data_IF_790964291275
#
_entry.id   IF_790964291275
#
_cell.length_a   1.000
_cell.length_b   1.000
_cell.length_c   1.000
_cell.angle_alpha   90.00
_cell.angle_beta   90.00
_cell.angle_gamma   90.00
#
_symmetry.space_group_name_H-M   'P 1'
#
loop_
_entity.id
_entity.type
_entity.pdbx_description
1 polymer ?
#
# COMPACT_ATOMS: atom_id res chain seq x y z
N UNK A 1 29.68 -25.06 29.81
CA UNK A 1 29.04 -23.94 29.81
C UNK A 1 28.82 -23.17 28.58
N UNK A 2 27.45 -24.14 28.63
CA UNK A 2 26.29 -23.86 27.32
C UNK A 2 25.66 -22.78 27.13
N UNK A 3 26.39 -21.91 25.81
CA UNK A 3 25.84 -20.60 25.22
C UNK A 3 24.77 -21.28 24.82
N UNK A 4 23.50 -20.87 26.01
CA UNK A 4 22.23 -21.11 25.14
C UNK A 4 22.21 -19.61 24.33
N UNK A 5 21.79 -20.05 23.12
CA UNK A 5 21.01 -19.11 22.01
C UNK A 5 20.21 -18.56 22.00
N UNK A 6 19.80 -16.95 23.02
CA UNK A 6 18.94 -16.48 23.21
C UNK A 6 18.50 -16.06 21.30
N UNK A 7 17.84 -17.28 21.14
CA UNK A 7 16.40 -16.92 20.27
C UNK A 7 16.22 -15.60 20.56
N UNK A 8 16.54 -14.25 19.76
CA UNK A 8 16.00 -12.80 19.58
C UNK A 8 14.30 -13.51 19.19
N UNK A 9 13.33 -13.76 19.68
CA UNK A 9 12.32 -13.40 19.47
C UNK A 9 11.70 -11.87 18.76
N UNK A 10 11.54 -12.50 17.55
CA UNK A 10 11.59 -11.28 16.26
C UNK A 10 10.24 -11.05 16.30
N UNK A 11 9.80 -9.96 16.51
CA UNK A 11 8.15 -9.99 16.61
C UNK A 11 7.38 -10.12 15.72
N UNK A 12 6.63 -10.53 15.56
CA UNK A 12 5.50 -10.50 14.22
C UNK A 12 5.42 -9.57 13.81
N UNK A 13 5.29 -8.84 12.28
CA UNK A 13 4.76 -7.92 11.65
C UNK A 13 4.13 -8.32 10.41
N UNK A 14 3.39 -7.13 9.53
CA UNK A 14 2.98 -7.89 8.56
C UNK A 14 3.23 -6.24 7.57
N UNK A 15 3.83 -6.61 5.86
CA UNK A 15 4.02 -5.88 5.03
C UNK A 15 2.58 -5.52 4.56
N UNK A 16 2.24 -4.13 4.84
CA UNK A 16 1.16 -3.62 3.71
C UNK A 16 0.87 -2.95 3.04
N UNK A 17 1.75 -3.39 2.35
CA UNK A 17 1.99 -2.59 0.98
C UNK A 17 2.94 -3.32 -0.29
N UNK A 18 2.95 -4.38 -0.90
CA UNK A 18 3.94 -4.80 -1.96
C UNK A 18 3.87 -5.00 -3.15
N UNK A 19 4.14 -5.33 -4.11
CA UNK A 19 4.16 -5.70 -5.90
C UNK A 19 4.49 -6.92 -6.09
N UNK A 20 4.12 -7.87 -5.41
CA UNK A 20 4.82 -9.50 -5.84
C UNK A 20 4.22 -10.08 -7.16
N UNK A 21 3.36 -9.41 -7.69
CA UNK A 21 3.29 -10.10 -9.26
C UNK A 21 4.39 -8.72 -10.53
N UNK A 22 5.20 -8.10 -9.95
CA UNK A 22 6.23 -7.19 -10.27
C UNK A 22 6.78 -8.21 -11.24
N UNK A 23 7.36 -8.13 -12.34
CA UNK A 23 8.42 -9.08 -12.83
C UNK A 23 9.63 -8.97 -12.45
N UNK A 24 10.30 -8.09 -11.60
CA UNK A 24 10.97 -8.26 -10.66
C UNK A 24 11.31 -9.30 -9.61
N UNK A 25 10.02 -9.83 -9.58
CA UNK A 25 9.93 -10.98 -8.35
C UNK A 25 9.93 -12.58 -9.01
N UNK A 26 9.61 -12.20 -10.54
CA UNK A 26 9.51 -13.72 -11.09
C UNK A 26 10.24 -14.86 -11.41
N UNK A 27 11.31 -14.48 -11.18
CA UNK A 27 12.50 -15.65 -11.28
C UNK A 27 12.73 -16.32 -9.68
N UNK A 28 12.29 -15.64 -8.50
CA UNK A 28 12.88 -16.15 -7.45
C UNK A 28 11.69 -15.74 -6.35
N UNK A 29 10.71 -15.67 -6.82
CA UNK A 29 9.52 -15.59 -6.11
C UNK A 29 9.27 -16.52 -4.05
N UNK A 30 9.43 -17.70 -5.15
CA UNK A 30 9.27 -18.96 -3.94
C UNK A 30 10.90 -18.74 -2.50
N UNK A 31 12.14 -18.38 -3.40
CA UNK A 31 12.83 -17.93 -1.83
C UNK A 31 12.57 -16.46 -1.46
N UNK A 32 12.17 -15.32 -2.11
CA UNK A 32 11.49 -14.51 -1.40
C UNK A 32 10.21 -14.75 -0.30
N UNK A 33 8.96 -15.29 -0.54
CA UNK A 33 8.28 -15.48 0.68
C UNK A 33 8.80 -16.54 1.88
N UNK A 34 9.63 -17.67 1.19
CA UNK A 34 10.48 -18.03 2.30
C UNK A 34 11.58 -17.22 3.01
N UNK A 35 12.44 -16.72 2.56
CA UNK A 35 12.77 -14.76 3.17
C UNK A 35 11.85 -14.45 4.03
N UNK A 36 10.58 -13.94 3.28
CA UNK A 36 9.55 -13.17 4.23
C UNK A 36 9.42 -14.37 5.96
N UNK A 37 8.95 -15.18 5.44
CA UNK A 37 8.28 -16.15 6.69
C UNK A 37 9.71 -16.60 7.83
N UNK A 38 10.88 -16.38 7.13
CA UNK A 38 12.26 -16.82 8.52
C UNK A 38 12.55 -15.37 9.06
N UNK A 39 12.02 -14.18 8.34
CA UNK A 39 11.97 -12.57 9.04
C UNK A 39 10.67 -12.60 9.94
N UNK A 40 9.76 -13.99 10.21
CA UNK A 40 8.99 -13.81 11.34
C UNK A 40 7.48 -12.29 10.81
N UNK A 41 7.75 -12.64 9.58
CA UNK A 41 6.36 -11.75 8.68
C UNK A 41 5.29 -13.37 9.05
N UNK A 42 4.26 -12.11 9.21
CA UNK A 42 2.86 -13.24 9.43
C UNK A 42 1.88 -13.05 8.42
N UNK A 43 1.79 -11.65 7.62
CA UNK A 43 0.84 -11.62 6.15
C UNK A 43 1.67 -10.05 5.16
N UNK A 44 1.63 -10.47 4.27
CA UNK A 44 1.86 -9.23 3.19
C UNK A 44 0.41 -8.93 2.65
N UNK A 45 0.16 -7.85 2.37
CA UNK A 45 -0.76 -7.05 1.18
C UNK A 45 -0.09 -7.32 -0.30
N UNK A 46 -0.53 -7.79 -0.92
CA UNK A 46 0.08 -7.68 -2.34
C UNK A 46 -1.11 -6.92 -3.83
N UNK A 47 -0.75 -6.19 -4.55
CA UNK A 47 -0.87 -4.93 -4.74
C UNK A 47 -1.26 -5.30 -6.47
N UNK A 48 -2.72 -5.31 -6.97
CA UNK A 48 -2.44 -5.32 -8.40
C UNK A 48 -3.21 -3.55 -8.74
N UNK A 49 -2.60 -3.43 -10.07
CA UNK A 49 -2.68 -1.78 -10.40
C UNK A 49 -3.19 -1.45 -11.46
N UNK A 50 -3.67 -2.90 -12.06
CA UNK A 50 -4.23 -2.61 -13.62
C UNK A 50 -5.10 -3.90 -13.68
N UNK A 51 -5.84 -4.51 -14.86
CA UNK A 51 -6.57 -5.31 -15.09
C UNK A 51 -5.63 -6.78 -15.45
N UNK A 52 -4.09 -6.35 -16.04
CA UNK A 52 -3.34 -7.50 -16.23
C UNK A 52 -3.02 -8.54 -14.96
N UNK A 53 -3.03 -7.04 -14.19
CA UNK A 53 -2.63 -7.66 -12.70
C UNK A 53 -3.42 -8.89 -12.43
N UNK A 54 -4.79 -8.92 -12.70
CA UNK A 54 -5.49 -9.42 -11.40
C UNK A 54 -5.54 -11.65 -11.43
N UNK A 55 -5.10 -11.93 -12.55
CA UNK A 55 -5.03 -13.33 -12.42
C UNK A 55 -4.03 -13.80 -11.69
N UNK A 56 -3.20 -12.69 -11.82
CA UNK A 56 -1.17 -13.18 -11.35
C UNK A 56 -1.78 -13.14 -9.96
N UNK A 57 -2.42 -11.82 -9.68
CA UNK A 57 -2.77 -11.81 -8.18
C UNK A 57 -3.35 -12.91 -7.67
N UNK A 58 -5.15 -13.49 -8.14
CA UNK A 58 -5.31 -14.79 -7.73
C UNK A 58 -4.63 -15.60 -7.28
N UNK A 59 -4.05 -15.66 -8.31
CA UNK A 59 -2.52 -16.83 -8.55
C UNK A 59 -1.70 -17.16 -7.36
N UNK A 60 -1.53 -15.79 -7.09
CA UNK A 60 -0.40 -15.63 -5.53
C UNK A 60 -1.55 -15.74 -4.09
N UNK A 61 -2.50 -15.08 -4.45
CA UNK A 61 -3.47 -15.10 -3.40
C UNK A 61 -4.02 -17.43 -2.72
N UNK A 62 -4.36 -17.86 -3.87
CA UNK A 62 -4.25 -19.44 -3.52
C UNK A 62 -3.23 -19.77 -3.65
N UNK A 63 -1.81 -19.82 -3.89
CA UNK A 63 -1.20 -20.01 -3.20
C UNK A 63 -0.41 -20.34 -2.30
N UNK A 64 -0.86 -19.06 -1.40
CA UNK A 64 -0.22 -19.09 -0.31
C UNK A 64 -1.53 -17.84 0.56
N UNK A 65 -2.56 -19.29 0.78
CA UNK A 65 -3.54 -18.64 1.64
C UNK A 65 -3.15 -18.45 2.82
N UNK A 66 -3.71 -17.43 3.63
CA UNK A 66 -3.62 -16.84 5.48
C UNK A 66 -2.18 -16.30 5.01
N UNK A 67 -1.51 -16.22 3.91
CA UNK A 67 0.04 -15.49 4.05
C UNK A 67 -0.32 -14.25 3.33
N UNK A 68 -0.43 -13.96 2.18
CA UNK A 68 -1.02 -13.40 0.98
C UNK A 68 -2.50 -13.02 0.80
N UNK A 69 -2.78 -11.90 1.21
CA UNK A 69 -3.54 -10.69 0.98
C UNK A 69 -3.63 -9.95 -0.32
N UNK A 70 -4.89 -9.55 -0.86
CA UNK A 70 -4.68 -8.85 -2.02
C UNK A 70 -5.49 -7.46 -1.89
N UNK A 71 -5.28 -6.83 -2.73
CA UNK A 71 -5.90 -5.45 -3.16
C UNK A 71 -5.97 -5.11 -4.90
N UNK A 72 -6.99 -4.80 -5.26
CA UNK A 72 -6.80 -4.13 -7.18
C UNK A 72 -7.61 -3.24 -6.84
N UNK A 73 -6.90 -2.29 -7.83
CA UNK A 73 -7.56 -0.98 -8.25
C UNK A 73 -7.17 -0.85 -9.78
N UNK A 74 -7.77 0.74 -10.70
CA UNK A 74 -6.84 0.90 -11.65
C UNK A 74 -5.96 2.23 -10.88
N UNK A 75 -4.78 2.10 -11.21
CA UNK A 75 -3.56 2.72 -10.66
C UNK A 75 -3.72 4.43 -11.47
N UNK A 76 -3.58 5.40 -10.88
CA UNK A 76 -3.54 6.91 -11.18
C UNK A 76 -2.36 7.10 -12.02
N UNK A 77 -1.22 6.52 -12.45
CA UNK A 77 -0.02 6.60 -13.35
C UNK A 77 -1.14 5.97 -14.82
N UNK A 78 -2.52 5.17 -15.07
CA UNK A 78 -2.43 4.77 -16.16
C UNK A 78 -3.72 5.09 -16.86
N UNK A 79 -3.28 6.27 -17.85
CA UNK A 79 -4.18 7.08 -18.41
C UNK A 79 -5.05 6.34 -19.28
N UNK A 80 -4.57 5.39 -19.92
CA UNK A 80 -4.93 4.35 -20.89
C UNK A 80 -5.58 3.58 -20.54
N UNK A 81 -5.19 2.67 -19.38
CA UNK A 81 -6.29 1.81 -18.73
C UNK A 81 -7.58 1.72 -18.91
N UNK A 82 -8.16 0.13 -19.32
CA UNK A 82 -9.72 0.55 -19.01
C UNK A 82 -10.05 1.05 -17.69
N UNK A 83 -11.48 2.24 -18.01
CA UNK A 83 -11.95 2.07 -16.52
C UNK A 83 -13.17 1.11 -16.20
N UNK A 84 -12.88 0.48 -15.16
CA UNK A 84 -13.73 -0.38 -14.20
C UNK A 84 -14.56 0.44 -13.35
N UNK A 85 -16.36 -0.32 -13.65
CA UNK A 85 -17.23 0.38 -13.20
C UNK A 85 -17.11 0.08 -11.44
N UNK A 86 -17.81 1.31 -10.52
CA UNK A 86 -17.63 0.56 -9.50
C UNK A 86 -18.46 -0.69 -8.79
N UNK A 87 -19.27 -1.21 -9.52
CA UNK A 87 -19.94 -2.69 -8.79
C UNK A 87 -18.17 -4.14 -9.57
N UNK A 88 -17.86 -3.49 -10.35
CA UNK A 88 -16.99 -4.47 -11.22
C UNK A 88 -15.90 -4.39 -9.85
N UNK A 89 -15.49 -3.16 -9.48
CA UNK A 89 -14.84 -3.14 -8.44
C UNK A 89 -14.57 -3.94 -7.15
N UNK A 90 -16.14 -3.43 -7.33
CA UNK A 90 -16.43 -3.49 -5.54
C UNK A 90 -16.66 -5.42 -5.25
N UNK A 91 -17.10 -6.10 -6.86
CA UNK A 91 -17.00 -7.68 -7.03
C UNK A 91 -15.61 -8.20 -6.83
N UNK A 92 -14.90 -7.85 -7.09
CA UNK A 92 -13.40 -7.95 -7.43
C UNK A 92 -12.79 -8.22 -5.69
N UNK A 93 -13.19 -6.58 -5.67
CA UNK A 93 -13.21 -6.68 -3.45
C UNK A 93 -13.31 -7.48 -2.63
N UNK A 94 -14.62 -8.10 -2.98
CA UNK A 94 -15.15 -8.89 -2.31
C UNK A 94 -15.02 -10.67 -2.62
N UNK A 95 -13.82 -10.76 -3.07
CA UNK A 95 -13.35 -12.08 -4.09
C UNK A 95 -12.45 -12.78 -2.65
N UNK A 96 -12.30 -14.33 -2.59
CA UNK A 96 -12.00 -14.11 -1.44
C UNK A 96 -9.81 -13.99 -0.86
N UNK A 97 -9.50 -14.00 0.10
CA UNK A 97 -8.33 -12.96 0.58
C UNK A 97 -8.32 -11.30 0.08
N UNK A 98 -8.92 -11.27 -0.96
CA UNK A 98 -8.74 -9.32 -1.07
C UNK A 98 -9.26 -8.63 0.26
N UNK A 99 -8.47 -8.05 0.85
CA UNK A 99 -8.49 -7.23 1.70
C UNK A 99 -8.88 -5.53 1.89
N UNK A 100 -8.79 -4.79 0.46
CA UNK A 100 -9.06 -3.61 -0.09
C UNK A 100 -9.18 -3.17 -1.31
N UNK A 101 -10.04 -2.09 -1.77
CA UNK A 101 -9.85 -1.43 -2.68
C UNK A 101 -8.28 -0.80 -2.73
N UNK A 102 -7.26 -0.96 -3.66
CA UNK A 102 -6.66 0.00 -4.19
C UNK A 102 -5.35 -0.60 -5.03
N UNK A 103 -4.15 -0.34 -5.79
CA UNK A 103 -3.77 1.83 -5.45
C UNK A 103 -5.35 2.16 -6.25
N UNK A 104 -5.14 3.08 -5.48
CA UNK A 104 -6.13 4.59 -6.24
C UNK A 104 -5.65 5.46 -6.06
N UNK A 105 -6.01 6.36 -6.54
CA UNK A 105 -5.78 8.06 -6.02
C UNK A 105 -5.31 9.11 -6.84
N UNK A 106 -4.15 9.72 -6.46
CA UNK A 106 -3.59 10.94 -7.42
C UNK A 106 -2.09 10.85 -7.61
N UNK A 107 -1.93 11.06 -8.50
CA UNK A 107 -0.54 11.29 -8.98
C UNK A 107 -0.10 12.68 -9.60
N UNK A 108 0.38 13.48 -9.19
CA UNK A 108 0.57 14.98 -9.97
C UNK A 108 1.91 15.22 -10.55
N UNK A 109 2.87 14.04 -10.05
CA UNK A 109 4.43 14.53 -10.44
C UNK A 109 4.94 13.34 -12.33
N UNK A 110 3.72 12.41 -12.27
CA UNK A 110 3.61 11.46 -13.61
C UNK A 110 2.92 12.00 -14.38
N UNK A 111 1.60 12.12 -14.12
CA UNK A 111 0.73 12.92 -14.60
C UNK A 111 0.39 14.60 -14.90
N UNK A 112 0.56 14.82 -16.22
CA UNK A 112 0.05 16.26 -15.96
C UNK A 112 -1.11 16.93 -16.32
N UNK A 113 -1.90 17.81 -16.13
CA UNK A 113 -2.80 18.65 -16.47
C UNK A 113 -3.08 18.04 -17.85
N UNK A 114 -4.91 18.04 -18.18
CA UNK A 114 -5.65 17.89 -17.04
C UNK A 114 -6.02 16.72 -16.44
N UNK A 115 -6.22 16.90 -14.74
CA UNK A 115 -6.57 15.36 -14.12
C UNK A 115 -7.59 15.27 -13.83
N UNK A 116 -8.73 15.92 -14.15
CA UNK A 116 -10.17 15.26 -13.90
C UNK A 116 -10.67 13.93 -14.22
N UNK A 117 -10.06 13.19 -15.25
CA UNK A 117 -10.25 11.66 -15.13
C UNK A 117 -9.49 11.15 -14.07
N UNK A 118 -8.23 11.28 -13.22
CA UNK A 118 -7.77 10.68 -11.90
C UNK A 118 -8.95 11.04 -10.60
N UNK A 119 -9.29 12.19 -10.79
CA UNK A 119 -10.34 12.32 -9.69
C UNK A 119 -11.42 11.95 -10.25
N UNK A 120 -12.07 11.31 -10.93
CA UNK A 120 -13.36 11.33 -11.24
C UNK A 120 -13.13 9.00 -10.94
N UNK A 121 -12.00 8.60 -11.38
CA UNK A 121 -11.56 7.27 -11.24
C UNK A 121 -11.13 7.48 -9.46
N UNK A 122 -10.58 8.00 -8.92
CA UNK A 122 -10.80 7.89 -7.59
C UNK A 122 -12.26 8.04 -7.12
N UNK A 123 -12.87 8.74 -7.12
CA UNK A 123 -14.71 8.77 -6.61
C UNK A 123 -15.25 7.64 -6.65
N UNK A 124 -14.86 7.14 -7.93
CA UNK A 124 -15.16 5.61 -7.87
C UNK A 124 -15.00 4.48 -7.42
N UNK A 125 -13.54 4.41 -6.98
CA UNK A 125 -12.78 3.47 -6.47
C UNK A 125 -13.52 3.97 -4.79
N UNK A 126 -13.68 4.93 -4.29
CA UNK A 126 -14.37 5.39 -3.16
C UNK A 126 -15.75 4.59 -2.69
N UNK A 127 -16.81 4.33 -4.25
CA UNK A 127 -17.19 4.12 -4.22
C UNK A 127 -17.85 3.12 -3.98
N UNK A 128 -17.05 2.06 -4.72
CA UNK A 128 -16.69 0.80 -5.38
C UNK A 128 -16.31 -0.05 -3.50
N UNK A 129 -15.16 1.06 -2.77
CA UNK A 129 -14.92 0.53 -1.43
C UNK A 129 -15.58 0.83 -0.12
N UNK A 130 -16.72 1.22 -0.37
CA UNK A 130 -17.88 1.59 0.65
C UNK A 130 -19.31 0.27 0.04
N UNK A 131 -18.83 0.02 -1.67
CA UNK A 131 -20.58 -1.26 -1.90
C UNK A 131 -19.53 -2.26 -1.21
N UNK A 132 -17.84 -2.78 -1.50
CA UNK A 132 -17.54 -3.72 -1.16
C UNK A 132 -17.74 -4.06 0.80
N UNK A 133 -17.73 -2.78 1.27
CA UNK A 133 -17.67 -2.43 2.69
C UNK A 133 -15.84 -2.43 3.37
N UNK A 134 -14.96 -2.22 2.45
CA UNK A 134 -13.36 -2.08 2.25
C UNK A 134 -12.60 -1.26 2.64
N UNK A 135 -11.86 -0.90 3.34
CA UNK A 135 -10.77 0.14 3.07
C UNK A 135 -10.25 0.41 2.05
N UNK A 136 -9.84 1.41 1.73
CA UNK A 136 -8.70 2.19 0.66
C UNK A 136 -7.50 2.01 0.78
N UNK A 137 -6.68 2.06 -0.48
CA UNK A 137 -5.06 1.77 -0.28
C UNK A 137 -5.07 3.03 -1.13
N UNK A 138 -4.27 4.09 -1.29
CA UNK A 138 -4.57 5.63 -0.82
C UNK A 138 -3.18 5.97 -2.18
N UNK A 139 -2.73 5.98 -2.81
CA UNK A 139 -1.83 6.68 -3.51
C UNK A 139 -1.89 7.93 -3.92
N UNK A 140 -0.72 8.99 -3.07
CA UNK A 140 -1.18 10.35 -3.23
C UNK A 140 0.75 10.72 -3.57
N UNK A 141 1.30 11.39 -4.81
CA UNK A 141 1.88 11.88 -5.29
C UNK A 141 1.88 13.24 -5.80
N UNK A 142 2.72 14.44 -5.11
CA UNK A 142 2.41 15.63 -5.37
C UNK A 142 1.00 15.85 -5.04
N UNK A 143 -0.11 15.32 -4.35
CA UNK A 143 -1.71 15.31 -4.62
C UNK A 143 -2.28 14.82 -3.20
N UNK A 144 -1.12 15.01 -2.13
CA UNK A 144 -1.94 14.21 -1.00
C UNK A 144 -2.95 15.40 -0.46
N UNK A 145 -2.67 16.56 -0.51
CA UNK A 145 -3.89 17.57 0.20
C UNK A 145 -4.72 17.14 -0.61
N UNK A 146 -4.77 17.02 -2.14
CA UNK A 146 -6.07 17.33 -3.12
C UNK A 146 -6.63 15.77 -2.77
N UNK A 147 -6.17 14.42 -2.72
CA UNK A 147 -6.37 13.32 -2.58
C UNK A 147 -7.24 13.24 -0.87
N UNK A 148 -6.93 13.97 -0.10
CA UNK A 148 -7.31 14.22 1.11
C UNK A 148 -8.73 14.93 1.18
N UNK A 149 -8.58 16.14 0.75
CA UNK A 149 -10.23 16.63 -0.07
C UNK A 149 -11.09 16.44 -0.66
N UNK A 150 -10.69 15.09 -1.40
CA UNK A 150 -11.75 14.31 -2.47
C UNK A 150 -12.32 13.03 -1.53
N UNK A 151 -11.37 12.37 -0.33
CA UNK A 151 -11.78 11.12 0.23
C UNK A 151 -12.40 12.13 1.73
N UNK A 152 -12.62 13.57 2.29
CA UNK A 152 -13.16 14.15 2.97
C UNK A 152 -14.53 14.44 2.18
N UNK A 153 -14.40 14.68 1.01
CA UNK A 153 -15.99 15.05 0.61
C UNK A 153 -16.97 13.88 -0.08
N UNK A 154 -16.42 13.28 -0.03
CA UNK A 154 -17.00 11.05 -0.26
C UNK A 154 -16.67 10.42 0.92
N UNK A 155 -16.83 10.75 2.04
CA UNK A 155 -16.49 10.40 3.71
C UNK A 155 -16.46 9.06 3.62
N UNK A 156 -15.20 9.04 3.19
CA UNK A 156 -13.96 7.67 3.11
C UNK A 156 -13.72 7.25 4.40
N UNK A 157 -13.90 8.14 5.34
CA UNK A 157 -13.69 7.06 6.43
C UNK A 157 -14.50 6.43 6.87
N UNK A 158 -15.83 6.30 6.49
CA UNK A 158 -16.06 5.62 6.79
C UNK A 158 -16.11 4.14 6.53
N UNK A 159 -15.40 3.52 5.60
CA UNK A 159 -14.85 2.32 5.06
C UNK A 159 -13.50 2.66 5.60
N UNK A 160 -12.48 3.24 6.07
CA UNK A 160 -11.33 3.65 6.54
C UNK A 160 -10.64 3.69 5.09
N UNK A 161 -9.04 4.24 5.72
CA UNK A 161 -8.22 4.41 4.37
C UNK A 161 -6.80 4.61 4.84
N UNK A 162 -5.78 4.07 4.13
CA UNK A 162 -4.44 4.54 4.32
C UNK A 162 -4.54 5.57 3.39
N UNK A 163 -3.35 6.44 3.50
CA UNK A 163 -2.66 6.74 2.53
C UNK A 163 -1.44 6.72 2.68
N UNK A 164 -0.98 5.73 1.79
CA UNK A 164 0.45 4.68 1.81
C UNK A 164 1.71 5.68 0.79
N UNK A 165 2.93 5.04 1.16
CA UNK A 165 4.16 5.71 1.28
C UNK A 165 4.17 7.67 1.24
N UNK A 166 3.68 7.53 2.06
CA UNK A 166 3.12 9.15 2.47
C UNK A 166 4.43 9.87 2.64
N UNK A 167 4.54 11.21 1.67
CA UNK A 167 5.45 12.13 1.72
C UNK A 167 5.12 13.20 1.67
N UNK A 168 3.75 13.61 2.40
CA UNK A 168 3.24 15.16 2.49
C UNK A 168 4.09 15.59 3.45
N UNK A 169 2.62 17.01 3.86
CA UNK A 169 2.82 18.05 5.31
C UNK A 169 2.57 17.11 6.51
N UNK A 170 2.72 17.41 8.09
CA UNK A 170 2.12 17.24 8.74
C UNK A 170 1.07 17.58 8.95
N UNK A 171 0.46 18.90 8.33
CA UNK A 171 -1.00 19.37 8.07
C UNK A 171 -2.11 18.32 7.71
N UNK A 172 -1.28 18.14 6.27
CA UNK A 172 -1.99 17.09 5.31
C UNK A 172 -2.21 15.39 6.42
N UNK A 173 -0.86 15.20 6.99
CA UNK A 173 -0.80 13.87 7.50
C UNK A 173 -2.17 13.65 8.91
N UNK A 174 -1.77 14.82 9.73
CA UNK A 174 -2.82 14.83 10.58
C UNK A 174 -4.84 15.05 10.03
N UNK A 175 -4.54 16.02 8.77
CA UNK A 175 -5.83 15.69 8.13
C UNK A 175 -6.41 14.56 7.65
N UNK A 176 -5.09 13.51 7.08
CA UNK A 176 -5.60 12.36 7.16
C UNK A 176 -6.06 11.52 8.26
N UNK A 177 -5.49 11.48 9.31
CA UNK A 177 -5.97 10.89 10.86
C UNK A 177 -7.25 11.73 11.50
N UNK A 178 -7.88 12.88 11.25
CA UNK A 178 -8.55 13.70 11.52
C UNK A 178 -10.29 12.95 10.46
N UNK A 179 -9.69 12.21 9.58
CA UNK A 179 -10.60 11.82 8.41
C UNK A 179 -11.20 10.32 8.85
N UNK A 180 -10.62 9.92 9.60
CA UNK A 180 -10.50 8.39 10.18
C UNK A 180 -9.72 7.52 9.21
N UNK A 181 -8.92 7.95 8.88
CA UNK A 181 -7.66 7.47 8.29
C UNK A 181 -6.11 6.63 8.94
N UNK A 182 -5.33 5.88 8.26
CA UNK A 182 -3.96 6.18 8.56
C UNK A 182 -2.73 6.44 7.70
N UNK A 183 -1.58 6.72 8.07
CA UNK A 183 -0.78 6.50 6.91
C UNK A 183 0.63 5.81 6.91
N UNK A 184 0.97 5.53 5.95
CA UNK A 184 2.23 4.26 6.19
C UNK A 184 3.24 4.94 5.53
N UNK A 185 4.14 4.40 6.31
CA UNK A 185 5.83 4.75 5.55
C UNK A 185 6.76 3.42 5.30
N UNK A 186 7.24 3.73 4.17
CA UNK A 186 8.46 2.83 3.78
C UNK A 186 9.56 2.62 4.33
N UNK A 187 10.52 2.00 3.52
CA UNK A 187 12.05 2.47 3.53
C UNK A 187 12.35 3.81 3.55
N UNK A 188 11.64 4.80 2.58
CA UNK A 188 12.33 6.14 2.73
C UNK A 188 12.51 6.92 4.18
N UNK A 189 12.00 6.28 5.53
CA UNK A 189 12.03 6.93 6.69
C UNK A 189 13.52 6.81 7.19
N UNK A 190 14.58 5.98 6.69
CA UNK A 190 15.48 5.31 6.59
C UNK A 190 16.25 6.41 5.75
N UNK A 191 16.34 7.14 4.85
CA UNK A 191 16.90 7.86 3.89
C UNK A 191 17.31 9.08 4.51
N UNK A 192 18.44 9.50 4.33
CA UNK A 192 19.53 10.68 5.67
C UNK A 192 18.85 12.10 5.38
N UNK A 193 17.92 12.27 4.02
CA UNK A 193 17.90 13.49 3.63
C UNK A 193 16.06 13.73 4.29
N UNK A 194 15.29 12.69 4.62
CA UNK A 194 14.08 12.63 4.96
C UNK A 194 13.74 12.69 6.03
N UNK A 195 14.75 13.67 7.21
CA UNK A 195 14.47 13.99 8.48
C UNK A 195 13.03 14.54 8.88
N UNK A 196 12.48 15.63 7.83
CA UNK A 196 11.27 15.73 7.87
C UNK A 196 10.42 14.94 7.83
N UNK A 197 10.12 13.68 7.21
CA UNK A 197 9.01 12.58 7.33
C UNK A 197 9.42 12.08 8.50
N UNK A 198 10.37 11.59 9.12
CA UNK A 198 10.31 10.72 10.63
C UNK A 198 10.13 11.93 11.47
N UNK A 199 9.87 13.04 11.89
CA UNK A 199 9.30 14.01 12.53
C UNK A 199 7.86 13.81 12.19
N UNK A 200 7.48 13.70 11.10
CA UNK A 200 5.68 13.51 10.78
C UNK A 200 5.55 12.33 11.62
N UNK A 201 6.07 11.24 11.23
CA UNK A 201 5.94 9.88 11.81
C UNK A 201 6.09 9.74 13.30
N UNK A 202 6.80 10.81 14.05
CA UNK A 202 6.87 10.97 15.70
C UNK A 202 5.55 11.87 15.83
N UNK A 203 4.95 13.11 15.19
CA UNK A 203 4.02 13.35 15.27
C UNK A 203 2.81 13.11 15.34
N UNK A 204 2.24 11.82 15.16
CA UNK A 204 1.44 11.07 14.87
C UNK A 204 0.83 9.98 15.62
N UNK A 205 -0.40 9.87 16.02
CA UNK A 205 -0.12 8.62 17.21
C UNK A 205 -0.04 7.21 16.97
N UNK A 206 0.40 6.28 17.48
CA UNK A 206 1.12 5.11 16.77
C UNK A 206 0.27 3.88 16.04
N UNK A 207 -1.25 4.64 16.57
CA UNK A 207 -2.18 3.75 16.07
C UNK A 207 -3.03 3.79 14.96
N UNK A 208 -2.20 4.87 14.33
CA UNK A 208 -2.52 5.32 13.49
C UNK A 208 -1.63 5.34 12.33
N UNK A 209 -0.36 4.90 12.67
CA UNK A 209 0.96 4.32 11.86
C UNK A 209 0.96 2.72 11.16
N UNK A 210 0.83 2.68 9.85
CA UNK A 210 1.37 1.76 9.38
C UNK A 210 2.71 1.27 8.79
N UNK A 211 3.26 0.06 8.11
CA UNK A 211 4.68 0.07 7.99
C UNK A 211 4.49 -1.11 6.56
N UNK A 212 5.12 -0.51 6.06
CA UNK A 212 5.21 -1.13 4.20
C UNK A 212 6.35 -1.26 3.33
N UNK A 213 6.67 -2.44 2.61
CA UNK A 213 7.97 -1.82 1.63
C UNK A 213 7.62 -1.07 0.46
N UNK A 214 6.28 -0.95 -0.13
CA UNK A 214 6.43 -0.63 -1.12
C UNK A 214 7.78 -1.82 -2.06
N UNK A 215 7.97 -2.93 -1.75
CA UNK A 215 8.61 -3.67 -2.66
C UNK A 215 7.84 -4.07 -4.23
N UNK A 216 8.64 -3.67 -5.04
CA UNK A 216 10.20 -3.90 -5.01
C UNK A 216 11.10 -2.67 -5.10
N UNK A 217 10.19 -1.37 -5.31
CA UNK A 217 10.53 -0.01 -4.62
C UNK A 217 11.24 0.10 -3.26
N UNK A 218 11.42 1.36 -3.14
CA UNK A 218 11.54 2.14 -2.01
C UNK A 218 12.61 1.62 -1.02
N UNK A 219 13.90 0.19 -1.16
CA UNK A 219 14.83 -0.06 -0.40
C UNK A 219 15.48 0.57 1.13
N UNK A 220 15.32 0.47 1.87
CA UNK A 220 15.71 0.63 3.25
C UNK A 220 17.43 1.17 3.05
N UNK A 221 17.85 2.00 3.98
CA UNK A 221 19.54 1.36 4.16
C UNK A 221 19.29 0.26 4.88
N UNK A 222 20.15 -0.46 4.98
CA UNK A 222 21.67 -0.33 4.16
C UNK A 222 21.27 -0.74 2.31
N UNK A 223 19.80 -1.34 2.37
CA UNK A 223 19.38 -2.15 1.01
C UNK A 223 19.54 -0.80 -0.13
N UNK A 224 19.81 0.09 -0.07
CA UNK A 224 19.42 1.28 -1.27
C UNK A 224 19.63 0.68 -2.18
N UNK A 225 19.13 1.25 -3.51
CA UNK A 225 19.70 0.58 -4.75
C UNK A 225 19.54 -0.62 -5.44
N UNK A 226 19.46 -1.62 -4.13
CA UNK A 226 18.61 -2.62 -4.44
C UNK A 226 17.38 -3.23 -4.36
N UNK A 227 16.85 -4.37 -5.10
CA UNK A 227 15.56 -4.86 -5.18
C UNK A 227 15.03 -4.26 -3.71
N UNK A 228 13.75 -4.01 -3.24
CA UNK A 228 13.31 -4.18 -2.04
C UNK A 228 12.56 -5.26 -2.02
N UNK A 229 12.59 -6.06 -0.81
CA UNK A 229 11.44 -6.95 -0.23
C UNK A 229 10.73 -6.98 0.95
N UNK A 230 9.36 -7.62 0.96
CA UNK A 230 8.88 -7.34 1.72
C UNK A 230 8.99 -7.52 3.04
N UNK A 231 10.31 -8.08 3.21
CA UNK A 231 10.99 -8.10 5.20
C UNK A 231 11.91 -7.33 5.66
N UNK A 232 11.76 -6.03 4.65
CA UNK A 232 12.56 -4.95 4.73
C UNK A 232 12.04 -3.88 5.44
N UNK A 233 10.11 -4.12 5.39
CA UNK A 233 9.77 -3.62 6.48
C UNK A 233 10.22 -3.43 7.85
N UNK A 234 10.99 -4.44 8.47
CA UNK A 234 11.94 -4.42 9.67
C UNK A 234 12.77 -3.52 9.88
#
# INVERSE_FOLDING_TARGET
MSFDCLATLMTPFIDSHCHLTDPAFAQDLDAVISRMKNASMTAAVTIGCEDRDIEPLRALLDRFPGFLFGAWAVHPEYPDAREADADEIAERASEPGMVAVGETGLDFYWCKEPLDWQRDRFRRHIEAARRAQKPLIVHARDAEAAALEILKSEDAGEVGFVMHCFCGTLETARGVVNAGGHVSFTGNLTFKKNAQLRAIAAALPLEKLMIETDAPYMAPVPYRGKRCEPWHSM
#
